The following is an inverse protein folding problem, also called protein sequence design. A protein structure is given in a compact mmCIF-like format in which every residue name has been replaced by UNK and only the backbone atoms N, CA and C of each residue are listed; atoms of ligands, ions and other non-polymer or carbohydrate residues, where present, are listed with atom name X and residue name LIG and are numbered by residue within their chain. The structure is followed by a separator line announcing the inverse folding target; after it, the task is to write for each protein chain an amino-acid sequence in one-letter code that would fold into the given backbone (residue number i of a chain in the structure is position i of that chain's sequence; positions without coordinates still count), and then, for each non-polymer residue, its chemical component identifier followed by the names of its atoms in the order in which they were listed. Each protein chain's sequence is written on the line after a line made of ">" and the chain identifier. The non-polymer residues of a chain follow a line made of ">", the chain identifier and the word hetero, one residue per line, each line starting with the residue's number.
data_IF_230018130353
#
_entry.id   IF_230018130353
#
_cell.length_a   1.000
_cell.length_b   1.000
_cell.length_c   1.000
_cell.angle_alpha   90.00
_cell.angle_beta   90.00
_cell.angle_gamma   90.00
#
_symmetry.space_group_name_H-M   'P 1'
#
loop_
_entity.id
_entity.type
_entity.pdbx_description
1 polymer ?
#
# COMPACT_ATOMS: atom_id res chain seq x y z
N UNK A 1 2.85 43.40 -17.30
CA UNK A 1 3.80 44.05 -18.68
C UNK A 1 4.01 42.93 -19.83
N UNK A 2 3.34 43.77 -20.27
CA UNK A 2 3.98 43.05 -22.02
C UNK A 2 3.04 41.33 -22.69
N UNK A 3 2.28 41.34 -22.95
CA UNK A 3 1.87 40.82 -24.61
C UNK A 3 2.84 40.80 -26.02
N UNK A 4 3.48 39.82 -26.12
CA UNK A 4 3.02 40.32 -27.60
C UNK A 4 2.39 38.85 -28.62
N UNK A 5 1.67 39.47 -29.31
CA UNK A 5 0.98 38.88 -30.27
C UNK A 5 1.56 39.16 -31.76
N UNK A 6 1.92 38.15 -32.50
CA UNK A 6 2.65 38.01 -34.19
C UNK A 6 1.45 37.54 -34.66
N UNK A 7 0.40 38.36 -35.13
CA UNK A 7 -0.24 37.73 -36.58
C UNK A 7 1.21 37.90 -37.98
N UNK A 8 0.36 36.76 -38.98
CA UNK A 8 1.06 36.79 -40.24
C UNK A 8 0.32 35.78 -41.05
N UNK A 9 -1.16 36.93 -41.75
CA UNK A 9 -1.68 36.90 -42.98
C UNK A 9 -0.61 36.95 -44.42
N UNK A 10 -1.01 35.99 -45.11
CA UNK A 10 -1.15 36.12 -46.49
C UNK A 10 -1.08 35.12 -47.42
N UNK A 11 -2.49 35.01 -48.10
CA UNK A 11 -2.81 35.11 -50.10
C UNK A 11 -2.11 34.42 -50.98
N UNK A 12 -2.62 33.76 -51.84
CA UNK A 12 -2.04 33.73 -53.29
C UNK A 12 -2.59 32.56 -53.76
N UNK A 13 -4.20 32.68 -54.39
CA UNK A 13 -4.33 31.47 -55.19
C UNK A 13 -3.68 31.56 -56.52
N UNK A 14 -3.93 30.42 -57.28
CA UNK A 14 -3.84 29.99 -58.36
C UNK A 14 -4.44 28.42 -59.15
N UNK A 15 -5.20 28.62 -59.48
CA UNK A 15 -5.47 26.94 -60.37
C UNK A 15 -4.92 27.75 -61.86
N UNK A 16 -5.39 26.50 -62.87
CA UNK A 16 -5.57 25.15 -63.18
C UNK A 16 -4.47 24.52 -64.16
N UNK A 17 -4.10 23.22 -64.30
CA UNK A 17 -4.30 22.44 -65.58
C UNK A 17 -3.97 20.96 -65.48
N UNK A 18 -4.96 20.47 -65.72
CA UNK A 18 -5.81 19.12 -66.33
C UNK A 18 -4.40 18.53 -67.26
N UNK A 19 -3.78 17.66 -66.98
CA UNK A 19 -3.38 16.09 -68.12
C UNK A 19 -3.74 14.55 -67.57
N UNK A 20 -4.83 14.02 -68.00
CA UNK A 20 -4.25 13.02 -67.96
C UNK A 20 -3.82 12.24 -68.09
N UNK A 21 -2.86 11.03 -67.68
CA UNK A 21 -2.33 9.83 -68.72
C UNK A 21 -2.05 8.77 -67.52
N UNK A 22 -2.41 7.60 -67.73
CA UNK A 22 -1.72 5.90 -67.67
C UNK A 22 -1.48 5.76 -66.24
N UNK A 23 -2.63 4.55 -66.11
CA UNK A 23 -2.57 3.76 -65.17
C UNK A 23 -1.05 2.71 -64.74
N UNK A 24 -0.33 3.04 -63.74
CA UNK A 24 0.36 1.97 -62.98
C UNK A 24 -0.02 1.26 -61.67
N UNK A 25 -0.58 0.58 -61.92
CA UNK A 25 -0.77 -0.51 -60.31
C UNK A 25 0.24 -0.89 -59.98
N UNK A 26 0.70 0.04 -58.80
CA UNK A 26 2.00 -0.31 -57.92
C UNK A 26 0.97 -1.06 -56.98
N UNK A 27 1.49 -1.89 -56.06
CA UNK A 27 1.12 -3.28 -55.13
C UNK A 27 0.92 -2.04 -53.83
N UNK A 28 0.33 -2.65 -53.41
CA UNK A 28 -0.43 -2.04 -52.06
C UNK A 28 0.91 -1.98 -50.69
N UNK A 29 1.56 -1.04 -50.73
CA UNK A 29 2.42 -0.74 -49.81
C UNK A 29 1.86 -1.09 -48.37
N UNK A 30 2.05 -2.05 -47.82
CA UNK A 30 1.77 -2.27 -46.78
C UNK A 30 2.20 -1.49 -45.59
N UNK A 31 1.11 -0.32 -44.80
CA UNK A 31 1.92 0.90 -43.97
C UNK A 31 2.59 0.47 -42.93
N UNK A 32 3.52 0.99 -42.43
CA UNK A 32 4.22 0.43 -41.35
C UNK A 32 3.68 0.62 -40.34
N UNK A 33 3.41 -0.70 -39.09
CA UNK A 33 3.00 -1.02 -38.34
C UNK A 33 3.13 0.00 -37.25
N UNK A 34 2.49 0.48 -36.54
CA UNK A 34 2.71 1.57 -35.29
C UNK A 34 3.79 1.00 -34.40
N UNK A 35 4.99 1.14 -34.16
CA UNK A 35 5.74 0.70 -32.99
C UNK A 35 4.91 -0.05 -31.81
N UNK A 36 4.62 -0.76 -31.06
CA UNK A 36 3.57 -1.10 -29.75
C UNK A 36 4.41 -0.39 -29.11
N UNK A 37 4.08 0.46 -28.50
CA UNK A 37 4.92 0.85 -27.49
C UNK A 37 4.57 -0.17 -26.32
N UNK A 38 6.33 0.09 -25.98
CA UNK A 38 5.89 -0.76 -24.75
C UNK A 38 5.64 -0.14 -23.24
N UNK A 39 4.32 -0.87 -22.99
CA UNK A 39 4.57 -0.12 -21.45
C UNK A 39 5.48 -0.17 -20.49
N UNK A 40 6.18 0.68 -19.78
CA UNK A 40 6.99 0.25 -18.64
C UNK A 40 6.03 0.02 -17.74
N UNK A 41 6.18 -0.99 -16.77
CA UNK A 41 5.61 -1.30 -15.67
C UNK A 41 5.61 -0.87 -14.21
N UNK A 42 4.83 -0.16 -13.94
CA UNK A 42 4.12 0.17 -12.32
C UNK A 42 4.74 -0.24 -11.27
N UNK A 43 5.62 -0.36 -10.16
CA UNK A 43 5.33 -0.78 -9.30
C UNK A 43 5.08 -0.02 -7.85
N UNK A 44 3.66 -0.06 -7.41
CA UNK A 44 3.27 1.00 -6.59
C UNK A 44 3.74 -0.03 -5.16
N UNK A 45 4.36 0.94 -3.90
CA UNK A 45 4.76 0.14 -2.96
C UNK A 45 3.74 1.12 -1.09
N UNK A 46 3.48 0.70 -0.69
CA UNK A 46 3.00 1.02 0.74
C UNK A 46 3.79 0.02 1.77
N UNK A 47 4.81 1.05 1.91
CA UNK A 47 5.82 0.52 3.12
C UNK A 47 4.90 0.67 4.50
N UNK A 48 4.20 0.49 5.18
CA UNK A 48 3.67 0.36 6.43
C UNK A 48 4.68 -0.48 7.65
N UNK A 49 4.20 -0.16 8.92
CA UNK A 49 5.27 -0.27 9.55
C UNK A 49 4.93 -2.08 9.70
N UNK A 50 3.82 -2.72 9.73
CA UNK A 50 3.40 -4.19 10.14
C UNK A 50 3.80 -4.77 8.39
N UNK A 51 3.40 -4.16 8.10
CA UNK A 51 3.21 -4.65 6.37
C UNK A 51 3.99 -3.92 5.05
N UNK A 52 4.41 -4.63 4.62
CA UNK A 52 4.72 -4.16 3.09
C UNK A 52 3.81 -4.42 2.17
N UNK A 53 2.84 -3.22 1.47
CA UNK A 53 2.32 -3.59 0.65
C UNK A 53 2.50 -3.40 -0.80
N UNK A 54 2.23 -4.11 -2.23
CA UNK A 54 2.90 -3.53 -2.81
C UNK A 54 1.80 -4.15 -4.11
N UNK A 55 1.45 -3.12 -5.31
CA UNK A 55 0.99 -3.59 -6.77
C UNK A 55 1.54 -3.46 -8.18
N UNK A 56 1.73 -4.70 -8.76
CA UNK A 56 2.48 -4.58 -9.84
C UNK A 56 1.82 -5.46 -11.09
N UNK A 57 1.52 -5.07 -12.22
CA UNK A 57 0.91 -5.87 -13.11
C UNK A 57 -0.77 -6.62 -12.99
N UNK A 58 -1.61 -5.35 -12.19
CA UNK A 58 -2.59 -6.03 -11.51
C UNK A 58 -2.67 -7.13 -10.74
N UNK A 59 -1.32 -7.60 -9.91
CA UNK A 59 -1.15 -8.70 -9.08
C UNK A 59 -1.02 -7.46 -7.72
N UNK A 60 -2.06 -7.46 -6.57
CA UNK A 60 -1.72 -7.16 -5.01
C UNK A 60 -0.99 -7.80 -4.18
N UNK A 61 -0.15 -7.35 -3.68
CA UNK A 61 0.26 -8.44 -2.86
C UNK A 61 1.25 -8.05 -0.94
N UNK A 62 1.50 -8.76 -0.72
CA UNK A 62 1.92 -8.42 1.09
C UNK A 62 2.31 -9.24 1.73
N UNK A 63 3.36 -8.58 2.77
CA UNK A 63 4.30 -9.21 3.60
C UNK A 63 4.72 -8.77 4.73
N UNK A 64 5.00 -9.06 5.89
CA UNK A 64 5.60 -8.30 7.04
C UNK A 64 6.86 -8.10 6.28
N UNK A 65 6.19 -6.39 7.15
CA UNK A 65 7.80 -5.66 7.40
C UNK A 65 8.79 -5.57 8.08
N UNK A 66 9.21 -6.96 8.16
CA UNK A 66 11.04 -7.85 8.30
C UNK A 66 11.26 -8.40 7.05
N UNK A 67 12.42 -7.98 7.74
CA UNK A 67 13.98 -8.70 6.44
C UNK A 67 14.85 -9.27 7.51
N UNK A 68 15.24 -10.12 6.70
CA UNK A 68 16.71 -10.98 8.13
C UNK A 68 17.83 -10.88 7.00
N UNK A 69 18.78 -10.00 7.19
CA UNK A 69 19.84 -10.07 6.78
C UNK A 69 21.05 -11.31 7.10
N UNK A 70 21.81 -11.64 6.09
CA UNK A 70 22.42 -12.25 6.23
C UNK A 70 23.79 -12.29 5.43
N UNK A 71 25.29 -12.39 6.52
CA UNK A 71 26.46 -12.11 5.87
C UNK A 71 27.17 -13.23 4.65
N UNK A 72 28.28 -12.89 3.91
CA UNK A 72 28.60 -13.32 3.25
C UNK A 72 28.89 -15.20 3.42
N UNK A 73 29.04 -15.39 4.54
CA UNK A 73 29.28 -16.75 4.67
C UNK A 73 28.27 -17.46 5.07
N UNK A 74 26.88 -17.41 4.50
CA UNK A 74 25.83 -17.69 5.20
C UNK A 74 25.36 -18.10 3.09
N UNK A 75 25.22 -19.50 3.42
CA UNK A 75 24.22 -19.82 1.94
C UNK A 75 22.69 -19.60 2.31
N UNK A 76 22.59 -19.10 1.09
CA UNK A 76 20.79 -18.70 1.15
C UNK A 76 20.02 -19.95 0.57
N UNK A 77 19.16 -20.30 0.98
CA UNK A 77 18.24 -21.38 0.81
C UNK A 77 17.62 -20.81 -0.44
N UNK A 78 17.61 -21.97 -1.91
CA UNK A 78 17.26 -21.68 -2.67
C UNK A 78 16.04 -22.31 -2.84
N UNK A 79 15.09 -21.52 -4.05
CA UNK A 79 13.27 -21.69 -4.28
C UNK A 79 12.29 -21.22 -2.94
N UNK A 80 12.73 -20.20 -2.27
CA UNK A 80 12.13 -19.63 -1.31
C UNK A 80 11.45 -18.10 -1.46
N UNK A 81 10.11 -18.29 -1.57
CA UNK A 81 9.48 -17.11 -2.20
C UNK A 81 10.46 -15.29 -1.25
N UNK A 82 10.84 -14.46 -1.39
CA UNK A 82 11.00 -13.30 -0.93
C UNK A 82 12.06 -13.71 -0.25
N UNK A 83 13.13 -14.55 -0.90
CA UNK A 83 14.90 -14.76 -0.48
C UNK A 83 15.35 -14.20 -1.79
N UNK A 84 16.69 -13.40 -1.64
CA UNK A 84 17.50 -12.75 -2.47
C UNK A 84 18.72 -12.17 -2.29
N UNK A 85 19.52 -11.93 -3.28
CA UNK A 85 20.86 -11.28 -2.40
C UNK A 85 20.85 -9.72 -3.35
N UNK A 86 21.60 -8.84 -2.41
CA UNK A 86 22.04 -7.72 -2.97
C UNK A 86 23.40 -7.22 -2.82
N UNK A 87 23.91 -6.98 -3.90
CA UNK A 87 25.74 -6.97 -3.87
C UNK A 87 26.24 -8.65 -3.05
N UNK A 88 27.01 -8.75 -1.70
CA UNK A 88 27.29 -9.50 -1.67
C UNK A 88 26.29 -10.18 -0.02
N UNK A 89 25.70 -9.16 0.04
CA UNK A 89 24.55 -9.53 1.28
C UNK A 89 23.52 -10.45 0.44
N UNK A 90 22.64 -11.47 1.52
CA UNK A 90 21.62 -11.95 1.42
C UNK A 90 20.50 -11.12 2.35
N UNK A 91 19.34 -11.59 1.68
CA UNK A 91 17.84 -10.85 2.31
C UNK A 91 17.02 -12.11 2.20
N UNK A 92 16.04 -11.69 3.27
CA UNK A 92 14.49 -12.63 3.57
C UNK A 92 13.40 -11.62 3.61
N UNK A 93 12.46 -11.58 3.17
CA UNK A 93 11.49 -10.58 4.01
C UNK A 93 10.60 -11.67 4.33
N UNK A 94 9.43 -10.39 4.96
CA UNK A 94 7.84 -11.56 5.56
C UNK A 94 8.17 -13.04 6.01
N UNK A 95 7.43 -13.90 5.71
CA UNK A 95 7.05 -15.13 6.36
C UNK A 95 8.56 -15.66 6.05
N UNK A 96 9.53 -15.49 4.92
CA UNK A 96 10.64 -16.41 4.80
C UNK A 96 11.73 -15.95 5.99
N UNK A 97 11.70 -14.21 5.97
CA UNK A 97 12.52 -13.63 7.27
C UNK A 97 12.19 -14.12 8.52
N UNK A 98 10.85 -14.80 8.90
CA UNK A 98 10.76 -15.29 9.97
C UNK A 98 11.12 -16.77 9.83
N UNK A 99 11.00 -17.36 8.86
CA UNK A 99 10.99 -19.33 8.48
C UNK A 99 12.42 -19.39 9.15
N UNK A 100 13.34 -18.48 8.53
CA UNK A 100 14.98 -18.68 8.59
C UNK A 100 15.70 -18.59 9.86
N UNK A 101 16.60 -19.47 9.76
CA UNK A 101 17.60 -19.28 11.44
C UNK A 101 18.78 -18.72 10.46
N UNK A 102 19.63 -17.89 11.50
CA UNK A 102 20.96 -17.42 11.25
C UNK A 102 20.32 -15.57 11.30
N UNK A 103 21.47 -14.93 10.55
CA UNK A 103 21.44 -13.73 10.37
C UNK A 103 20.54 -12.70 11.38
N UNK A 104 20.68 -11.03 10.73
CA UNK A 104 20.27 -10.12 11.45
C UNK A 104 18.43 -9.85 11.27
N UNK A 105 17.63 -9.73 12.60
CA UNK A 105 16.61 -9.44 12.11
C UNK A 105 16.04 -8.00 12.14
N UNK A 106 15.83 -7.18 10.88
CA UNK A 106 15.66 -5.77 11.10
C UNK A 106 14.04 -5.47 10.72
N UNK A 107 13.32 -4.25 11.11
CA UNK A 107 12.07 -4.65 11.21
C UNK A 107 11.38 -2.99 10.77
N UNK A 108 10.79 -3.26 9.62
CA UNK A 108 10.18 -1.95 9.24
C UNK A 108 9.93 -0.65 9.57
N UNK A 109 9.20 -0.87 11.30
CA UNK A 109 8.92 0.37 11.91
C UNK A 109 10.10 0.88 12.68
N UNK A 110 11.28 -0.09 12.72
CA UNK A 110 12.10 0.50 13.41
C UNK A 110 13.22 1.71 12.97
N UNK A 111 13.25 2.70 13.66
CA UNK A 111 14.03 3.87 13.13
C UNK A 111 14.52 3.92 11.88
N UNK A 112 13.47 4.71 10.81
CA UNK A 112 14.49 5.08 9.41
C UNK A 112 14.34 3.48 8.44
N UNK A 113 14.30 2.51 9.13
CA UNK A 113 14.37 1.62 7.86
C UNK A 113 13.59 1.43 7.01
N UNK A 114 12.34 2.23 7.02
CA UNK A 114 11.43 2.26 5.58
C UNK A 114 12.61 2.64 4.69
N UNK A 115 13.11 3.80 5.11
CA UNK A 115 14.08 4.16 3.53
C UNK A 115 15.59 3.71 3.54
N UNK A 116 15.96 3.46 4.80
CA UNK A 116 17.24 2.93 4.73
C UNK A 116 17.05 1.09 4.42
N UNK A 117 15.90 0.57 4.25
CA UNK A 117 15.87 -0.83 3.37
C UNK A 117 15.29 -0.98 2.46
N UNK A 118 15.00 0.76 1.64
CA UNK A 118 13.77 0.96 0.58
C UNK A 118 14.40 0.00 -0.89
N UNK A 119 15.47 -0.41 -0.91
CA UNK A 119 15.88 -1.00 -2.15
C UNK A 119 15.25 -2.52 -1.30
N UNK A 120 15.89 -3.04 -0.03
CA UNK A 120 15.49 -4.18 0.44
C UNK A 120 14.02 -4.48 0.33
N UNK A 121 12.93 -3.40 0.54
CA UNK A 121 11.73 -3.61 -0.15
C UNK A 121 11.27 -4.11 -1.18
N UNK A 122 11.85 -3.28 -1.93
CA UNK A 122 11.44 -3.40 -3.67
C UNK A 122 11.69 -4.74 -4.09
N UNK A 123 13.03 -4.63 -4.18
CA UNK A 123 13.30 -6.25 -4.53
C UNK A 123 12.47 -7.32 -4.07
N UNK A 124 12.25 -7.23 -2.38
CA UNK A 124 11.63 -8.06 -1.57
C UNK A 124 10.42 -8.21 -2.21
N UNK A 125 9.17 -7.26 -2.65
CA UNK A 125 8.28 -6.91 -3.39
C UNK A 125 7.80 -7.45 -4.97
N UNK A 126 9.23 -7.98 -5.53
CA UNK A 126 9.29 -8.97 -6.90
C UNK A 126 9.69 -10.24 -6.82
N UNK A 127 10.21 -10.19 -4.90
CA UNK A 127 10.46 -11.79 -5.35
C UNK A 127 9.84 -12.15 -4.24
N UNK A 128 8.35 -11.65 -3.33
CA UNK A 128 7.48 -12.43 -3.01
C UNK A 128 6.29 -12.95 -3.56
N UNK A 129 6.16 -12.54 -4.60
CA UNK A 129 5.65 -12.72 -5.99
C UNK A 129 6.11 -12.68 -7.48
N UNK A 130 7.05 -13.92 -7.73
CA UNK A 130 8.32 -13.55 -8.72
C UNK A 130 7.69 -14.09 -9.96
N UNK A 131 6.43 -14.12 -10.26
CA UNK A 131 5.34 -14.50 -11.43
C UNK A 131 5.95 -13.46 -12.93
N UNK A 132 6.33 -12.30 -12.39
CA UNK A 132 6.94 -11.00 -12.63
C UNK A 132 8.25 -11.47 -13.04
N UNK A 133 9.04 -12.02 -12.22
CA UNK A 133 10.63 -12.23 -12.75
C UNK A 133 10.50 -13.15 -13.49
N UNK A 134 9.86 -14.41 -13.32
CA UNK A 134 9.81 -15.89 -14.13
C UNK A 134 9.58 -15.10 -15.28
N UNK A 135 8.53 -14.55 -15.68
CA UNK A 135 8.37 -14.08 -17.33
C UNK A 135 9.46 -13.17 -17.70
N UNK A 136 10.49 -12.97 -17.08
CA UNK A 136 11.58 -12.17 -18.04
C UNK A 136 12.95 -13.15 -18.16
N UNK A 137 12.66 -14.23 -16.69
CA UNK A 137 13.58 -15.34 -17.21
C UNK A 137 13.28 -16.22 -18.14
N UNK A 138 12.28 -16.34 -18.02
CA UNK A 138 11.66 -17.32 -19.42
C UNK A 138 11.91 -16.84 -20.86
N UNK A 139 11.81 -15.52 -21.09
CA UNK A 139 12.14 -14.45 -22.00
C UNK A 139 13.79 -14.38 -22.54
N UNK A 140 14.21 -14.14 -21.35
CA UNK A 140 15.80 -13.65 -21.36
C UNK A 140 16.30 -15.32 -21.97
N UNK A 141 15.92 -16.54 -21.76
CA UNK A 141 15.91 -17.93 -21.98
C UNK A 141 17.74 -18.57 -20.95
N UNK A 142 18.17 -19.50 -21.32
CA UNK A 142 19.16 -20.08 -20.42
C UNK A 142 20.54 -19.50 -20.57
N UNK A 143 20.71 -18.14 -20.98
CA UNK A 143 21.95 -17.25 -21.00
C UNK A 143 21.87 -17.19 -19.48
N UNK A 144 23.59 -16.18 -19.42
CA UNK A 144 23.99 -15.95 -17.66
C UNK A 144 23.72 -14.63 -17.55
N UNK A 145 23.63 -14.28 -18.67
CA UNK A 145 23.46 -12.28 -18.68
C UNK A 145 22.46 -11.68 -17.81
N UNK A 146 22.82 -10.25 -17.61
CA UNK A 146 21.94 -9.70 -16.32
C UNK A 146 20.47 -9.43 -17.72
N UNK A 147 19.68 -9.28 -16.66
CA UNK A 147 18.05 -9.27 -17.27
C UNK A 147 17.72 -8.15 -16.61
N UNK A 148 17.59 -6.69 -17.40
CA UNK A 148 17.59 -5.18 -17.31
C UNK A 148 15.88 -5.24 -17.16
N UNK A 149 15.51 -4.73 -16.32
CA UNK A 149 14.26 -4.17 -16.09
C UNK A 149 13.78 -2.79 -16.14
N UNK A 150 13.52 -2.45 -16.59
CA UNK A 150 13.13 -0.55 -16.88
C UNK A 150 11.27 -0.77 -15.81
N UNK A 151 11.48 -0.02 -14.48
CA UNK A 151 10.80 0.39 -13.89
C UNK A 151 9.87 1.43 -13.45
N UNK A 152 8.57 2.11 -12.97
CA UNK A 152 7.99 3.30 -12.85
C UNK A 152 8.11 2.39 -11.47
N UNK A 153 8.07 3.68 -10.19
CA UNK A 153 7.76 3.48 -8.94
C UNK A 153 6.75 4.15 -8.32
N UNK A 154 6.21 3.89 -7.48
CA UNK A 154 5.21 4.89 -7.01
C UNK A 154 5.41 4.05 -5.15
N UNK A 155 5.69 5.34 -4.45
CA UNK A 155 5.54 5.01 -3.24
C UNK A 155 5.15 5.69 -2.03
N UNK A 156 4.20 5.41 -1.33
CA UNK A 156 3.19 6.06 -0.46
C UNK A 156 3.94 6.07 0.92
N UNK A 157 3.44 6.74 2.09
CA UNK A 157 4.59 6.99 3.23
C UNK A 157 5.49 7.47 3.06
N UNK A 158 6.19 8.12 2.13
CA UNK A 158 7.35 8.34 2.39
C UNK A 158 7.40 9.97 2.33
N UNK A 159 8.09 10.73 3.06
CA UNK A 159 8.57 12.22 3.16
C UNK A 159 9.18 12.88 1.83
N UNK A 160 8.48 13.86 1.35
CA UNK A 160 9.34 14.37 0.06
C UNK A 160 10.70 15.09 0.42
N UNK A 161 10.80 15.42 2.07
CA UNK A 161 12.22 15.93 2.72
C UNK A 161 13.60 14.40 2.54
N UNK A 162 12.77 13.35 2.10
CA UNK A 162 14.13 12.09 2.44
C UNK A 162 14.39 11.77 0.48
N UNK A 163 14.40 12.80 -0.18
CA UNK A 163 14.34 12.36 -1.64
C UNK A 163 15.66 11.87 -2.12
N UNK A 164 16.54 12.70 -1.28
CA UNK A 164 18.40 12.09 -1.82
C UNK A 164 18.87 10.95 -1.13
N UNK A 165 17.68 10.47 0.17
CA UNK A 165 17.95 8.89 0.33
C UNK A 165 17.28 8.06 -0.41
N UNK A 166 16.37 8.44 -1.02
CA UNK A 166 15.35 7.60 -1.67
C UNK A 166 16.00 7.27 -3.53
N UNK A 167 16.50 8.27 -3.82
CA UNK A 167 17.26 8.26 -5.37
C UNK A 167 18.46 7.64 -4.99
N UNK A 168 18.88 7.71 -3.69
CA UNK A 168 20.54 6.95 -3.54
C UNK A 168 19.77 5.64 -3.43
N UNK A 169 19.08 4.86 -2.93
CA UNK A 169 17.70 3.74 -3.07
C UNK A 169 18.16 3.09 -4.36
N UNK A 170 17.78 3.48 -5.79
CA UNK A 170 17.59 3.59 -6.48
C UNK A 170 18.40 3.38 -7.81
N UNK A 171 19.89 3.98 -6.56
CA UNK A 171 21.27 3.63 -7.76
C UNK A 171 21.49 2.79 -7.76
N UNK A 172 21.76 1.93 -8.76
CA UNK A 172 22.45 0.73 -9.06
C UNK A 172 21.80 -0.81 -8.32
N UNK A 173 20.58 -0.55 -8.32
CA UNK A 173 19.81 -1.49 -7.75
C UNK A 173 19.76 -2.72 -8.39
N UNK A 174 21.01 -3.80 -8.28
CA UNK A 174 21.12 -5.21 -8.91
C UNK A 174 20.66 -5.64 -7.59
N UNK A 175 20.53 -7.29 -7.95
CA UNK A 175 20.08 -8.02 -7.43
C UNK A 175 20.27 -9.75 -8.02
N UNK A 176 20.17 -10.39 -7.13
CA UNK A 176 20.29 -12.21 -7.72
C UNK A 176 18.51 -12.79 -6.83
N UNK A 177 18.03 -13.57 -7.53
CA UNK A 177 16.96 -13.91 -7.73
C UNK A 177 16.89 -15.32 -8.64
N UNK A 178 17.12 -16.61 -7.41
CA UNK A 178 16.94 -17.90 -8.46
C UNK A 178 17.93 -17.89 -9.43
N UNK A 179 19.29 -17.63 -8.86
CA UNK A 179 20.77 -17.96 -9.63
C UNK A 179 20.59 -17.27 -10.65
N UNK A 180 19.67 -15.85 -11.12
CA UNK A 180 20.14 -14.51 -12.39
C UNK A 180 19.81 -13.24 -11.65
N UNK A 181 20.96 -12.90 -12.37
CA UNK A 181 21.34 -11.46 -12.09
C UNK A 181 20.06 -10.66 -12.90
N UNK A 182 19.55 -9.55 -11.99
CA UNK A 182 18.68 -8.81 -12.59
C UNK A 182 19.56 -7.50 -12.41
N UNK A 183 18.78 -6.49 -13.03
CA UNK A 183 19.22 -4.73 -12.72
C UNK A 183 17.95 -4.27 -13.36
N UNK A 184 17.36 -3.35 -12.19
CA UNK A 184 16.17 -2.10 -12.45
C UNK A 184 16.43 -0.99 -12.66
N UNK A 185 16.42 -0.40 -13.54
CA UNK A 185 16.39 1.06 -14.39
C UNK A 185 15.13 1.42 -13.79
N UNK A 186 15.20 2.37 -12.53
CA UNK A 186 13.92 3.11 -12.23
C UNK A 186 14.04 4.45 -13.14
N UNK A 187 13.12 4.06 -14.11
CA UNK A 187 12.73 5.39 -15.37
C UNK A 187 12.47 6.36 -14.91
N UNK A 188 11.31 6.39 -13.59
CA UNK A 188 10.59 7.17 -13.37
C UNK A 188 10.15 6.83 -12.19
N UNK A 189 9.93 8.11 -10.90
CA UNK A 189 8.82 7.63 -9.25
C UNK A 189 8.18 8.83 -9.03
N UNK A 190 7.52 8.42 -8.60
CA UNK A 190 6.14 9.00 -7.47
C UNK A 190 5.92 9.22 -6.00
N UNK A 191 6.29 10.15 -5.19
CA UNK A 191 6.15 10.23 -3.82
C UNK A 191 4.29 10.76 -3.42
N UNK A 192 3.80 10.08 -2.77
CA UNK A 192 2.24 9.84 -2.27
C UNK A 192 2.73 9.85 -1.14
N UNK A 193 1.72 10.98 -0.34
CA UNK A 193 1.27 10.84 1.19
C UNK A 193 0.52 9.76 1.63
N UNK A 194 0.38 9.30 2.65
CA UNK A 194 -0.25 8.34 3.15
C UNK A 194 -1.83 8.57 3.27
N UNK A 195 -2.24 7.68 2.57
CA UNK A 195 -4.06 7.71 2.34
C UNK A 195 -4.37 8.07 1.00
N UNK A 196 -3.62 8.25 0.21
CA UNK A 196 -3.24 9.55 -1.16
C UNK A 196 -4.10 8.02 -1.94
N UNK A 197 -4.09 6.86 -2.33
CA UNK A 197 -4.37 5.92 -3.38
C UNK A 197 -6.03 5.55 -2.34
N UNK A 198 -6.06 5.79 -1.15
CA UNK A 198 -7.49 5.50 -0.61
C UNK A 198 -8.27 6.87 -1.02
N UNK A 199 -7.74 8.31 -0.79
CA UNK A 199 -8.36 9.42 -1.56
C UNK A 199 -8.69 9.04 -2.88
N UNK A 200 -8.04 8.86 -4.11
CA UNK A 200 -8.80 8.75 -5.71
C UNK A 200 -9.65 7.67 -5.24
N UNK A 201 -9.21 6.39 -4.32
CA UNK A 201 -10.85 5.81 -4.03
C UNK A 201 -12.27 6.04 -4.40
N UNK A 202 -11.68 7.32 -3.20
CA UNK A 202 -13.29 7.89 -2.61
C UNK A 202 -13.67 8.53 -3.38
N UNK A 203 -12.66 9.74 -4.03
CA UNK A 203 -13.48 10.47 -5.38
C UNK A 203 -13.74 9.52 -6.42
N UNK A 204 -13.41 8.48 -6.59
CA UNK A 204 -14.11 7.54 -7.70
C UNK A 204 -15.66 7.46 -7.16
N UNK A 205 -15.79 7.16 -5.65
CA UNK A 205 -17.26 6.69 -5.30
C UNK A 205 -18.06 7.95 -5.06
N UNK A 206 -17.23 8.75 -4.90
CA UNK A 206 -18.26 9.81 -4.73
C UNK A 206 -18.32 10.37 -6.03
N UNK A 207 -17.80 10.15 -7.24
CA UNK A 207 -18.54 10.78 -8.34
C UNK A 207 -19.52 9.33 -8.93
N UNK A 208 -19.10 8.27 -8.46
CA UNK A 208 -20.29 6.85 -9.29
C UNK A 208 -21.60 7.25 -8.07
N UNK A 209 -21.24 7.86 -6.88
CA UNK A 209 -22.85 7.57 -6.43
C UNK A 209 -23.31 9.24 -6.96
N UNK A 210 -23.14 9.86 -8.06
CA UNK A 210 -23.41 11.48 -8.02
C UNK A 210 -23.56 12.31 -6.99
N UNK A 211 -22.29 12.14 -6.06
CA UNK A 211 -21.88 13.34 -5.08
C UNK A 211 -21.38 14.15 -5.99
N UNK A 212 -21.15 15.64 -5.19
CA UNK A 212 -20.14 16.76 -5.42
C UNK A 212 -19.67 16.77 -4.25
N UNK A 213 -19.36 16.31 -3.47
CA UNK A 213 -18.41 16.52 -2.67
C UNK A 213 -16.84 16.77 -3.11
N UNK A 214 -16.51 18.40 -2.90
CA UNK A 214 -15.45 19.08 -3.06
C UNK A 214 -14.27 19.02 -1.57
N UNK A 215 -14.96 18.60 -0.57
CA UNK A 215 -14.12 18.40 0.71
C UNK A 215 -14.82 16.55 1.15
N UNK A 216 -13.79 16.26 1.60
CA UNK A 216 -14.07 14.39 2.21
C UNK A 216 -12.94 14.20 3.05
N UNK A 217 -13.16 13.51 3.64
CA UNK A 217 -11.95 12.51 4.61
C UNK A 217 -11.27 11.36 4.87
N UNK A 218 -10.41 11.14 4.85
CA UNK A 218 -9.60 9.45 4.92
C UNK A 218 -9.42 9.49 6.26
N UNK A 219 -9.55 8.20 7.23
CA UNK A 219 -9.79 7.57 8.64
C UNK A 219 -8.75 6.69 8.47
N UNK A 220 -7.32 6.67 8.65
CA UNK A 220 -6.61 5.53 8.06
C UNK A 220 -6.56 4.72 9.30
N UNK A 221 -6.60 3.28 9.83
CA UNK A 221 -6.09 2.64 10.76
C UNK A 221 -4.99 1.60 10.03
N UNK A 222 -3.29 1.98 10.30
CA UNK A 222 -2.58 1.40 10.58
C UNK A 222 -2.12 0.49 11.44
N UNK A 223 -1.22 -0.61 11.50
CA UNK A 223 -0.54 -1.18 12.37
C UNK A 223 -0.38 -1.14 13.27
N UNK A 224 0.67 0.44 13.49
CA UNK A 224 0.97 1.12 14.96
C UNK A 224 0.49 2.75 14.90
N UNK A 225 -0.17 3.61 14.06
CA UNK A 225 -0.71 4.49 13.62
C UNK A 225 -2.51 4.63 13.44
N UNK A 226 -3.33 5.47 13.56
CA UNK A 226 -4.16 6.34 13.36
C UNK A 226 -4.48 7.17 12.58
N UNK A 227 -4.25 7.45 11.42
CA UNK A 227 -4.29 8.62 10.52
C UNK A 227 -5.57 9.58 10.03
N UNK A 228 -5.96 10.54 10.24
CA UNK A 228 -6.76 11.08 9.58
C UNK A 228 -6.55 12.46 8.82
N UNK A 229 -6.80 12.42 7.40
CA UNK A 229 -6.21 13.16 6.47
C UNK A 229 -7.41 14.26 5.77
N UNK A 230 -7.45 15.08 5.94
CA UNK A 230 -8.89 15.97 5.04
C UNK A 230 -8.35 15.66 3.75
N UNK A 231 -9.42 15.88 2.75
CA UNK A 231 -8.83 16.13 1.45
C UNK A 231 -9.85 16.96 0.41
N UNK A 232 -8.82 17.68 -0.21
CA UNK A 232 -9.80 18.57 -1.37
C UNK A 232 -10.10 18.20 -2.79
N UNK A 233 -10.94 18.31 -3.39
CA UNK A 233 -10.90 17.67 -4.91
C UNK A 233 -10.67 19.40 -5.74
N UNK A 234 -9.32 19.19 -5.97
CA UNK A 234 -9.28 20.25 -6.80
C UNK A 234 -8.74 19.89 -7.85
N UNK A 235 -9.18 20.55 -9.47
CA UNK A 235 -9.33 20.33 -10.36
C UNK A 235 -9.29 18.76 -11.00
N UNK A 236 -9.84 17.89 -10.27
CA UNK A 236 -9.77 16.72 -10.60
C UNK A 236 -8.84 15.67 -9.49
N UNK A 237 -7.98 16.42 -9.34
CA UNK A 237 -7.02 15.74 -8.21
C UNK A 237 -7.34 16.00 -6.62
N UNK A 238 -7.23 14.89 -5.58
CA UNK A 238 -7.74 15.04 -4.11
C UNK A 238 -6.26 15.44 -3.39
N UNK A 239 -6.39 16.46 -2.93
CA UNK A 239 -4.88 17.32 -2.45
C UNK A 239 -5.33 17.36 -0.83
N UNK A 240 -4.57 16.35 0.06
CA UNK A 240 -4.51 16.82 1.54
C UNK A 240 -3.72 17.75 1.96
N UNK A 241 -4.48 18.01 3.09
CA UNK A 241 -4.59 19.40 3.59
C UNK A 241 -4.07 18.57 4.70
N UNK A 242 -3.81 19.67 6.14
CA UNK A 242 -3.27 19.03 7.39
C UNK A 242 -3.29 18.00 7.81
N UNK A 243 -3.03 16.39 7.83
CA UNK A 243 -2.78 15.57 8.04
C UNK A 243 -2.82 15.64 9.76
N UNK A 244 -3.48 14.72 10.17
CA UNK A 244 -3.28 14.13 11.95
C UNK A 244 -3.43 12.72 12.53
N UNK A 245 -2.02 12.84 13.01
CA UNK A 245 -1.35 11.76 12.80
C UNK A 245 -1.18 11.01 14.21
N UNK A 246 -2.00 9.92 15.16
CA UNK A 246 -1.56 9.46 16.76
C UNK A 246 -0.59 8.30 16.71
N UNK A 247 0.85 8.52 16.49
CA UNK A 247 1.39 6.95 16.63
C UNK A 247 1.11 6.24 18.08
N UNK A 248 1.17 5.14 17.75
CA UNK A 248 0.86 4.18 18.94
C UNK A 248 -0.25 3.64 18.96
N UNK A 249 -1.50 4.17 18.28
CA UNK A 249 -2.74 4.11 18.11
C UNK A 249 -3.78 3.11 16.86
N UNK A 250 -2.22 2.65 16.58
CA UNK A 250 -2.80 1.37 15.01
C UNK A 250 -3.31 -0.14 15.87
N UNK A 251 -3.32 -1.04 15.06
CA UNK A 251 -3.99 -2.55 15.76
C UNK A 251 -3.09 -3.06 16.78
N UNK A 252 -1.90 -2.60 16.89
CA UNK A 252 -0.81 -3.47 17.61
C UNK A 252 -1.44 -2.75 19.35
N UNK A 253 -1.55 -1.67 19.62
CA UNK A 253 -2.50 -1.10 20.53
C UNK A 253 -3.57 -1.35 20.99
N UNK A 254 -4.07 -1.87 19.99
CA UNK A 254 -6.19 -2.37 20.06
C UNK A 254 -5.91 -3.88 20.53
N UNK A 255 -4.73 -4.74 19.93
CA UNK A 255 -4.34 -6.18 20.33
C UNK A 255 -4.27 -5.66 21.86
N UNK A 256 -3.26 -4.82 22.50
CA UNK A 256 -2.73 -4.78 23.70
C UNK A 256 -3.94 -4.04 24.57
N UNK A 257 -4.60 -3.62 24.54
CA UNK A 257 -5.93 -3.59 25.42
C UNK A 257 -6.55 -4.16 25.14
N UNK A 258 -6.78 -5.07 23.98
CA UNK A 258 -7.86 -6.63 24.38
C UNK A 258 -7.04 -7.15 25.09
N UNK A 259 -5.76 -7.73 25.13
CA UNK A 259 -4.90 -8.37 26.16
C UNK A 259 -5.20 -8.00 27.71
N UNK A 260 -4.99 -6.52 27.86
CA UNK A 260 -5.49 -6.41 29.28
C UNK A 260 -6.95 -6.73 30.00
N UNK A 261 -7.34 -6.63 28.64
CA UNK A 261 -9.12 -7.13 29.28
C UNK A 261 -9.08 -8.24 29.52
N UNK A 262 -8.65 -9.04 28.42
CA UNK A 262 -8.50 -10.61 28.49
C UNK A 262 -8.33 -11.37 29.67
N UNK A 263 -7.18 -10.52 30.03
CA UNK A 263 -6.59 -11.03 31.58
C UNK A 263 -7.48 -10.70 32.56
N UNK A 264 -8.40 -9.83 32.52
CA UNK A 264 -9.26 -9.29 34.22
C UNK A 264 -10.21 -10.81 34.35
N UNK A 265 -9.96 -11.09 35.32
CA UNK A 265 -11.30 -12.15 35.91
C UNK A 265 -10.31 -13.88 35.43
N UNK A 266 -9.27 -14.10 34.95
CA UNK A 266 -8.72 -15.08 34.94
C UNK A 266 -8.41 -15.55 35.81
N UNK A 267 -8.56 -16.07 36.97
CA UNK A 267 -8.44 -16.83 38.27
C UNK A 267 -7.70 -17.83 37.69
N UNK A 268 -7.36 -18.59 36.53
CA UNK A 268 -6.90 -19.65 35.70
C UNK A 268 -5.42 -19.51 35.55
N UNK A 269 -4.86 -18.26 35.88
CA UNK A 269 -3.56 -17.98 34.89
C UNK A 269 -3.70 -18.13 33.67
N UNK A 270 -4.43 -18.33 32.70
CA UNK A 270 -4.44 -18.65 31.45
C UNK A 270 -3.43 -17.13 31.23
N UNK A 271 -2.29 -17.02 30.43
CA UNK A 271 -1.70 -15.96 29.80
C UNK A 271 -1.68 -16.27 28.65
N UNK A 272 -2.97 -15.65 27.73
CA UNK A 272 -2.85 -15.31 26.36
C UNK A 272 -1.51 -14.58 25.84
N UNK A 273 -0.98 -15.48 25.11
CA UNK A 273 0.24 -14.96 23.91
C UNK A 273 -0.55 -13.70 23.29
N UNK A 274 0.12 -12.77 22.82
CA UNK A 274 -0.17 -11.97 21.90
C UNK A 274 -0.61 -11.93 20.96
N UNK A 275 0.56 -13.16 20.00
CA UNK A 275 0.03 -13.21 18.89
C UNK A 275 -1.03 -14.14 18.74
N UNK A 276 -1.86 -15.04 19.24
CA UNK A 276 -2.84 -15.43 19.53
C UNK A 276 -4.19 -14.49 19.59
N UNK A 277 -4.31 -13.17 20.46
CA UNK A 277 -5.07 -12.26 20.57
C UNK A 277 -5.05 -11.79 19.62
N UNK A 278 -3.92 -11.40 18.47
CA UNK A 278 -4.13 -10.64 17.35
C UNK A 278 -4.78 -11.63 16.43
N UNK A 279 -4.33 -12.65 16.09
CA UNK A 279 -5.71 -13.62 15.07
C UNK A 279 -6.65 -13.49 15.79
N UNK A 280 -6.89 -13.92 16.79
CA UNK A 280 -8.72 -13.60 17.47
C UNK A 280 -9.28 -12.44 17.16
N UNK A 281 -8.55 -11.35 17.26
CA UNK A 281 -8.71 -9.81 16.91
C UNK A 281 -9.09 -9.63 15.23
N UNK A 282 -7.98 -9.98 14.61
CA UNK A 282 -8.01 -10.11 13.04
C UNK A 282 -9.43 -10.98 12.47
N UNK A 283 -9.49 -12.21 12.96
CA UNK A 283 -10.92 -13.01 12.63
C UNK A 283 -12.15 -12.78 13.20
N UNK A 284 -12.11 -11.58 14.47
CA UNK A 284 -13.42 -11.23 15.05
C UNK A 284 -14.66 -10.85 14.11
N UNK A 285 -15.60 -10.65 14.52
CA UNK A 285 -16.65 -10.59 14.05
C UNK A 285 -17.96 -9.74 14.86
N UNK A 286 -19.06 -9.21 14.19
CA UNK A 286 -20.05 -8.71 14.63
C UNK A 286 -21.52 -9.18 14.48
N UNK A 287 -22.36 -9.61 15.18
CA UNK A 287 -23.71 -9.97 14.75
C UNK A 287 -24.24 -8.81 14.50
N UNK A 288 -25.02 -8.95 13.91
CA UNK A 288 -26.24 -8.37 13.39
C UNK A 288 -27.26 -7.89 14.70
N UNK A 289 -27.29 -8.37 15.55
CA UNK A 289 -27.48 -8.28 17.25
C UNK A 289 -26.51 -6.83 17.82
N UNK A 290 -25.79 -6.75 17.38
CA UNK A 290 -23.85 -6.11 17.83
C UNK A 290 -23.40 -6.92 19.05
N UNK A 291 -23.64 -8.17 18.85
CA UNK A 291 -22.73 -9.21 19.68
C UNK A 291 -21.21 -9.36 18.94
N UNK A 292 -20.12 -8.63 19.83
CA UNK A 292 -18.83 -9.50 19.24
C UNK A 292 -18.28 -11.11 19.87
N UNK A 293 -17.86 -11.06 18.72
CA UNK A 293 -16.61 -12.60 19.41
C UNK A 293 -15.57 -12.44 18.43
N UNK A 294 -14.74 -12.90 19.11
CA UNK A 294 -13.46 -13.23 19.51
C UNK A 294 -13.10 -14.78 19.72
N UNK A 295 -12.90 -15.66 18.88
CA UNK A 295 -12.44 -16.90 19.03
C UNK A 295 -10.50 -17.04 19.84
N UNK A 296 -10.39 -17.55 20.77
CA UNK A 296 -9.40 -18.50 21.01
C UNK A 296 -8.97 -19.97 21.38
N UNK A 297 -8.46 -20.48 20.51
CA UNK A 297 -7.99 -21.87 20.96
C UNK A 297 -7.25 -22.33 21.68
N UNK A 298 -7.91 -22.78 23.05
CA UNK A 298 -6.91 -22.99 24.43
C UNK A 298 -6.83 -24.88 24.46
N UNK A 299 -5.58 -25.20 23.76
CA UNK A 299 -6.07 -26.95 23.67
C UNK A 299 -7.11 -27.66 22.74
N UNK A 300 -7.89 -28.25 23.49
CA UNK A 300 -8.75 -28.79 22.94
C UNK A 300 -9.93 -27.82 23.01
N UNK A 301 -10.45 -26.83 23.97
CA UNK A 301 -11.44 -25.97 23.87
C UNK A 301 -11.02 -24.60 22.90
N UNK A 302 -12.57 -24.22 22.45
CA UNK A 302 -12.33 -22.82 22.25
C UNK A 302 -12.99 -21.97 23.09
N UNK A 303 -13.43 -20.64 23.57
CA UNK A 303 -13.08 -19.58 24.21
C UNK A 303 -13.58 -18.60 23.73
N UNK A 304 -14.43 -18.07 23.96
CA UNK A 304 -14.89 -16.27 23.15
C UNK A 304 -14.57 -15.46 23.41
N UNK A 305 -14.06 -14.46 23.56
CA UNK A 305 -13.70 -13.31 24.15
C UNK A 305 -14.26 -12.18 23.32
N UNK A 306 -15.13 -11.88 22.87
CA UNK A 306 -15.98 -10.89 22.42
C UNK A 306 -16.39 -9.44 23.03
N UNK A 307 -16.75 -10.19 24.32
CA UNK A 307 -17.09 -8.72 25.20
C UNK A 307 -16.04 -8.48 25.90
N UNK A 308 -14.65 -9.16 25.75
CA UNK A 308 -13.80 -8.82 26.37
C UNK A 308 -12.60 -7.83 25.30
N UNK A 309 -12.96 -8.06 23.68
CA UNK A 309 -12.42 -7.43 22.72
C UNK A 309 -13.32 -5.96 22.96
N UNK A 310 -14.89 -6.08 23.04
CA UNK A 310 -15.69 -4.86 23.48
C UNK A 310 -15.28 -4.07 24.15
N UNK A 311 -14.69 -4.66 25.19
CA UNK A 311 -14.19 -3.53 26.21
C UNK A 311 -12.44 -3.17 26.24
N UNK A 312 -12.04 -4.08 25.12
CA UNK A 312 -10.48 -3.14 24.88
C UNK A 312 -10.90 -2.04 23.82
N UNK A 313 -11.64 -2.47 23.09
CA UNK A 313 -12.13 -1.08 21.75
C UNK A 313 -12.21 -0.08 22.59
N UNK A 314 -13.14 0.28 23.48
CA UNK A 314 -14.01 0.85 24.14
C UNK A 314 -12.81 1.63 25.15
N UNK A 315 -11.79 0.99 25.74
CA UNK A 315 -10.82 1.53 26.50
C UNK A 315 -10.09 1.82 25.81
N UNK A 316 -9.19 1.27 24.46
CA UNK A 316 -8.51 2.43 23.69
C UNK A 316 -8.56 3.09 23.52
N UNK A 317 -10.24 3.21 22.76
CA UNK A 317 -10.35 4.76 22.21
C UNK A 317 -11.19 6.51 23.12
N UNK A 318 -10.81 5.46 24.33
CA UNK A 318 -10.94 6.40 25.74
C UNK A 318 -9.72 6.77 26.62
N UNK A 319 -8.93 5.54 26.57
CA UNK A 319 -7.67 6.55 27.55
C UNK A 319 -6.76 6.53 26.54
N UNK A 320 -6.28 6.52 25.34
CA UNK A 320 -5.47 7.00 24.04
C UNK A 320 -6.16 8.36 23.90
N UNK A 321 -5.63 9.44 24.51
CA UNK A 321 -5.88 10.55 24.68
C UNK A 321 -5.59 11.45 22.99
N UNK A 322 -5.10 10.84 22.54
CA UNK A 322 -4.79 11.30 20.69
C UNK A 322 -6.05 10.73 19.16
N UNK A 323 -6.22 9.08 20.57
CA UNK A 323 -7.10 8.49 19.82
C UNK A 323 -8.68 9.01 19.96
N UNK A 324 -8.97 9.66 21.03
CA UNK A 324 -10.10 10.01 21.90
C UNK A 324 -10.58 11.83 20.93
N UNK A 325 -9.41 12.18 21.38
CA UNK A 325 -9.30 13.97 20.65
C UNK A 325 -9.29 13.53 18.75
N UNK A 326 -8.74 12.80 18.18
CA UNK A 326 -8.90 12.66 16.45
C UNK A 326 -10.49 12.30 16.36
N UNK A 327 -11.14 10.74 17.12
CA UNK A 327 -12.23 10.56 16.72
C UNK A 327 -13.52 11.41 17.31
N UNK A 328 -13.43 12.65 17.92
CA UNK A 328 -14.18 13.31 18.91
C UNK A 328 -14.11 14.68 17.54
N UNK A 329 -13.33 15.11 16.76
CA UNK A 329 -12.94 15.88 15.68
C UNK A 329 -13.72 15.01 14.28
N UNK A 330 -13.17 14.57 14.02
CA UNK A 330 -14.05 13.10 13.03
C UNK A 330 -15.56 13.43 13.37
N UNK A 331 -16.31 13.18 14.48
CA UNK A 331 -17.57 13.67 14.85
C UNK A 331 -17.96 14.86 14.30
N UNK A 332 -17.57 15.53 14.76
CA UNK A 332 -17.24 17.52 14.77
C UNK A 332 -17.46 17.36 13.17
N UNK A 333 -16.54 16.90 12.06
CA UNK A 333 -16.83 17.19 10.48
C UNK A 333 -17.65 16.65 9.89
N UNK A 334 -18.64 15.47 10.35
CA UNK A 334 -19.39 14.51 10.10
C UNK A 334 -20.88 15.39 10.49
N UNK A 335 -20.75 15.86 11.67
CA UNK A 335 -21.29 16.81 11.84
C UNK A 335 -22.25 17.73 10.88
N UNK A 336 -20.58 18.64 10.29
CA UNK A 336 -21.03 19.30 9.08
C UNK A 336 -21.37 19.19 7.74
N UNK A 337 -21.65 17.53 7.67
CA UNK A 337 -21.65 16.99 6.70
C UNK A 337 -20.78 16.55 5.90
N UNK A 338 -19.81 16.59 5.88
CA UNK A 338 -18.42 15.95 4.86
C UNK A 338 -18.33 14.60 5.45
N UNK A 339 -17.92 13.91 4.41
CA UNK A 339 -17.62 12.33 4.21
C UNK A 339 -16.39 11.74 4.97
N UNK A 340 -16.24 10.68 5.67
CA UNK A 340 -15.10 10.27 6.05
C UNK A 340 -15.20 8.93 5.83
N UNK A 341 -14.24 8.46 4.60
CA UNK A 341 -13.52 6.82 4.39
C UNK A 341 -12.76 6.61 5.33
N UNK A 342 -13.23 5.07 5.80
CA UNK A 342 -12.54 4.36 6.37
C UNK A 342 -11.22 3.44 5.90
N UNK A 343 -10.20 3.18 5.96
CA UNK A 343 -9.17 2.65 5.07
C UNK A 343 -8.29 2.23 6.03
N UNK A 344 -7.35 1.20 5.74
CA UNK A 344 -6.12 0.70 6.28
C UNK A 344 -6.34 -0.97 6.74
N UNK A 345 -5.23 -1.37 7.25
CA UNK A 345 -5.62 -2.99 7.61
C UNK A 345 -6.18 -3.14 8.82
N UNK A 346 -6.79 -1.97 9.45
CA UNK A 346 -7.32 -2.35 11.29
C UNK A 346 -8.92 -2.47 10.54
N UNK A 347 -9.23 -1.45 9.68
CA UNK A 347 -10.77 -1.42 9.17
C UNK A 347 -10.99 -2.70 8.57
N UNK A 348 -10.24 -3.60 8.03
CA UNK A 348 -10.26 -5.16 7.44
C UNK A 348 -11.45 -5.48 8.55
N UNK A 349 -10.93 -5.60 9.75
CA UNK A 349 -11.14 -6.63 10.58
C UNK A 349 -12.45 -5.66 11.52
N UNK A 350 -13.70 -6.92 11.12
CA UNK A 350 -15.01 -6.26 11.25
C UNK A 350 -15.52 -5.82 12.50
N UNK A 351 -14.85 -6.08 13.76
CA UNK A 351 -15.11 -5.74 14.87
C UNK A 351 -14.27 -3.90 15.19
N UNK A 352 -13.50 -4.03 14.70
CA UNK A 352 -12.89 -2.70 14.76
C UNK A 352 -13.64 -1.82 14.01
N UNK A 353 -13.75 -2.08 12.67
CA UNK A 353 -14.76 -1.59 11.55
C UNK A 353 -16.30 -1.35 11.94
N UNK A 354 -16.65 -1.71 12.85
CA UNK A 354 -18.65 -1.64 13.35
C UNK A 354 -18.13 -1.09 14.68
N UNK A 355 -17.29 -1.04 15.89
CA UNK A 355 -17.02 -0.13 16.76
C UNK A 355 -16.74 1.03 15.94
N UNK A 356 -15.81 1.78 15.54
CA UNK A 356 -15.56 2.73 14.81
C UNK A 356 -16.91 3.90 14.51
N UNK A 357 -17.19 2.49 13.37
CA UNK A 357 -18.85 2.65 12.94
C UNK A 357 -19.92 3.61 13.77
N UNK A 358 -19.79 2.64 14.47
CA UNK A 358 -21.22 2.57 15.92
C UNK A 358 -20.85 3.91 16.53
N UNK A 359 -19.20 4.40 16.82
CA UNK A 359 -19.29 5.68 17.81
C UNK A 359 -19.00 7.21 17.31
N UNK A 360 -18.83 6.62 15.41
CA UNK A 360 -18.85 7.88 14.41
C UNK A 360 -20.38 8.18 14.61
N UNK A 361 -21.33 7.09 14.81
CA UNK A 361 -22.88 7.27 14.53
C UNK A 361 -23.39 7.66 13.44
N UNK A 362 -22.90 8.12 11.85
CA UNK A 362 -23.33 8.76 10.76
C UNK A 362 -23.36 8.10 9.52
N UNK A 363 -24.36 8.24 8.99
CA UNK A 363 -24.25 7.86 7.40
C UNK A 363 -23.60 8.35 6.58
N UNK A 364 -22.67 9.17 6.73
CA UNK A 364 -21.59 9.93 6.14
C UNK A 364 -19.76 9.34 6.17
N UNK A 365 -20.01 8.08 6.89
CA UNK A 365 -19.19 7.43 7.46
C UNK A 365 -19.00 6.19 6.30
N UNK A 366 -18.22 6.07 5.41
CA UNK A 366 -17.98 4.62 4.13
C UNK A 366 -16.66 3.75 4.50
N UNK A 367 -16.88 2.81 4.56
CA UNK A 367 -15.85 2.11 4.17
C UNK A 367 -15.61 2.00 2.92
N UNK A 368 -14.10 1.82 2.18
CA UNK A 368 -13.72 1.56 1.22
C UNK A 368 -13.30 0.05 0.73
N UNK A 369 -13.78 -0.33 -0.70
CA UNK A 369 -13.71 -2.28 -0.68
C UNK A 369 -12.12 -2.31 -0.72
N UNK A 370 -12.00 -3.23 0.14
CA UNK A 370 -10.71 -4.11 0.39
C UNK A 370 -9.55 -2.54 0.78
N UNK A 371 -9.68 -2.43 2.39
CA UNK A 371 -9.49 -1.30 3.14
C UNK A 371 -7.96 -1.03 3.31
N UNK A 372 -7.34 -2.65 3.60
CA UNK A 372 -6.10 -2.60 3.96
C UNK A 372 -5.04 -2.79 2.40
N UNK A 373 -5.91 -2.63 1.26
CA UNK A 373 -4.72 -2.42 -0.22
C UNK A 373 -5.60 -1.30 -0.77
N UNK A 374 -6.37 -0.79 -0.48
CA UNK A 374 -7.26 0.51 -1.01
C UNK A 374 -6.02 1.69 -1.37
N UNK A 375 -5.05 1.75 -0.91
CA UNK A 375 -3.86 2.89 -0.94
C UNK A 375 -2.67 2.42 -2.30
N UNK A 376 -2.63 1.60 -2.46
CA UNK A 376 -1.86 0.95 -3.39
C UNK A 376 -2.98 0.61 -4.75
N UNK A 377 -4.30 0.13 -4.15
CA UNK A 377 -4.71 0.04 -5.79
C UNK A 377 -5.54 0.98 -6.24
N UNK A 378 -5.76 1.66 -5.48
CA UNK A 378 -6.97 3.15 -5.81
C UNK A 378 -5.80 4.32 -6.75
N UNK A 379 -4.52 3.73 -7.17
CA UNK A 379 -3.58 4.22 -7.50
C UNK A 379 -3.73 4.66 -9.36
N UNK A 380 -4.38 3.18 -9.38
CA UNK A 380 -4.24 2.18 -11.00
C UNK A 380 -5.83 2.77 -11.62
#
# INVERSE_FOLDING_TARGET
>A
MKTQTIQNTTNGNTAPATIATASDTAPPTTAPKKPKTVTVPELIIDGGSSRTKYYLEKITGSYQSICRKFTKAQELPTGYLGVFKIGDSGYAVGDSALSLSGGDIEEGYANDNKIKLLNVWIVGSLCTHPSFLFKRIKKAGKGNGVIKIDLKIALLSLSSHRKKEIEKAFSNLKFEFDERLFEINVVSYNLYPEGYGAACAAKKHIKESGGKDIRFHVLDLGGGTLTHTPYSNQNGVPRASNQNSVSGAGVVSITEFFAKEASKGDTGGNIYHFSRLKDALESSSVSESGEYSAEIVLGDSTRDLGDRLKSGLEAWSREIIGVRELLRDVRQILRKGERVYLTGGGFKVEAVRAFITNYLGSELVATLPNPDTINITGLD
#
